data_IF_414229420755
#
_entry.id   IF_414229420755
#
_cell.length_a   1.000
_cell.length_b   1.000
_cell.length_c   1.000
_cell.angle_alpha   90.00
_cell.angle_beta   90.00
_cell.angle_gamma   90.00
#
_symmetry.space_group_name_H-M   'P 1'
#
loop_
_entity.id
_entity.type
_entity.pdbx_description
1 polymer ?
#
# COMPACT_ATOMS: atom_id res chain seq x y z
N UNK A 1 -27.77 -13.40 3.75
CA UNK A 1 -27.07 -12.70 4.25
C UNK A 1 -27.21 -11.33 4.20
N UNK A 2 -26.87 -10.46 5.04
CA UNK A 2 -27.38 -9.09 5.28
C UNK A 2 -27.30 -8.14 4.19
N UNK A 3 -27.71 -7.41 3.27
CA UNK A 3 -27.05 -6.78 2.38
C UNK A 3 -25.84 -5.84 2.47
N UNK A 4 -25.30 -5.62 3.73
CA UNK A 4 -24.54 -4.35 4.22
C UNK A 4 -23.20 -5.32 4.21
N UNK A 5 -23.46 -6.82 4.44
CA UNK A 5 -22.33 -7.85 4.80
C UNK A 5 -21.46 -8.23 2.91
N UNK A 6 -22.94 -8.41 1.85
CA UNK A 6 -22.28 -8.21 0.88
C UNK A 6 -21.66 -7.19 -0.13
N UNK A 7 -22.74 -5.71 0.32
CA UNK A 7 -21.52 -4.83 0.00
C UNK A 7 -20.02 -4.95 0.28
N UNK A 8 -19.89 -4.84 1.57
CA UNK A 8 -18.24 -5.30 1.91
C UNK A 8 -17.49 -6.07 1.39
N UNK A 9 -18.13 -6.90 1.66
CA UNK A 9 -17.59 -8.17 0.35
C UNK A 9 -17.08 -7.71 -0.93
N UNK A 10 -18.25 -7.11 -1.87
CA UNK A 10 -17.78 -6.28 -2.63
C UNK A 10 -16.72 -5.91 -2.89
N UNK A 11 -16.74 -4.76 -2.07
CA UNK A 11 -15.72 -3.77 -2.05
C UNK A 11 -14.33 -4.12 -1.64
N UNK A 12 -14.72 -5.23 -0.62
CA UNK A 12 -12.79 -6.01 -0.87
C UNK A 12 -12.55 -6.46 -1.90
N UNK A 13 -13.55 -7.35 -2.63
CA UNK A 13 -12.90 -7.95 -4.05
C UNK A 13 -12.93 -6.93 -4.75
N UNK A 14 -13.20 -5.75 -4.90
CA UNK A 14 -12.96 -4.57 -5.92
C UNK A 14 -12.02 -4.03 -5.60
N UNK A 15 -11.95 -3.97 -4.68
CA UNK A 15 -9.91 -3.09 -4.11
C UNK A 15 -9.13 -4.37 -4.12
N UNK A 16 -9.28 -5.53 -4.12
CA UNK A 16 -7.89 -6.30 -4.40
C UNK A 16 -7.80 -6.66 -5.50
N UNK A 17 -8.96 -6.34 -6.41
CA UNK A 17 -8.48 -6.36 -7.70
C UNK A 17 -7.73 -5.01 -8.38
N UNK A 18 -7.70 -3.43 -7.84
CA UNK A 18 -7.40 -2.38 -8.24
C UNK A 18 -6.06 -2.78 -7.21
N UNK A 19 -5.62 -3.22 -6.35
CA UNK A 19 -4.41 -3.36 -6.30
C UNK A 19 -3.75 -4.34 -6.72
N UNK A 20 -4.16 -5.92 -6.72
CA UNK A 20 -3.77 -6.86 -8.20
C UNK A 20 -2.83 -5.82 -9.50
N UNK A 21 -4.20 -5.27 -9.55
CA UNK A 21 -4.00 -4.62 -11.19
C UNK A 21 -2.62 -3.90 -11.47
N UNK A 22 -2.12 -3.34 -10.05
CA UNK A 22 -1.21 -2.21 -10.09
C UNK A 22 0.28 -2.86 -10.14
N UNK A 23 0.20 -4.05 -10.29
CA UNK A 23 2.02 -4.66 -10.12
C UNK A 23 2.10 -5.00 -11.31
N UNK A 24 1.37 -5.14 -12.55
CA UNK A 24 1.76 -4.64 -14.01
C UNK A 24 2.52 -3.32 -14.17
N UNK A 25 1.52 -2.37 -14.21
CA UNK A 25 1.41 -1.11 -14.17
C UNK A 25 3.09 -0.65 -13.57
N UNK A 26 2.94 -0.73 -12.41
CA UNK A 26 4.34 -0.72 -11.87
C UNK A 26 5.70 -1.41 -12.36
N UNK A 27 5.28 -2.24 -13.14
CA UNK A 27 6.25 -3.39 -13.38
C UNK A 27 6.72 -2.15 -14.79
N UNK A 28 5.79 -1.78 -15.43
CA UNK A 28 6.05 -0.97 -16.78
C UNK A 28 6.82 0.67 -16.64
N UNK A 29 6.30 1.18 -15.44
CA UNK A 29 6.59 2.26 -15.15
C UNK A 29 7.98 2.33 -14.09
N UNK A 30 8.49 1.32 -13.75
CA UNK A 30 9.53 1.73 -12.97
C UNK A 30 10.59 0.92 -13.89
N UNK A 31 10.29 0.39 -14.74
CA UNK A 31 11.15 -0.07 -16.02
C UNK A 31 11.67 0.83 -16.85
N UNK A 32 10.32 2.25 -16.83
CA UNK A 32 10.86 3.04 -17.76
C UNK A 32 11.84 4.63 -16.76
N UNK A 33 11.02 4.81 -15.80
CA UNK A 33 11.93 5.84 -14.81
C UNK A 33 12.06 5.04 -13.59
N UNK A 34 12.73 5.89 -12.73
CA UNK A 34 13.37 5.63 -11.12
C UNK A 34 12.16 5.31 -10.51
N UNK A 35 12.77 4.54 -9.32
CA UNK A 35 11.56 4.44 -8.34
C UNK A 35 11.62 4.99 -7.57
N UNK A 36 12.42 6.52 -7.53
CA UNK A 36 12.37 7.89 -6.57
C UNK A 36 11.27 8.52 -7.37
N UNK A 37 10.87 8.70 -8.84
CA UNK A 37 10.25 9.43 -9.71
C UNK A 37 8.75 8.62 -9.62
N UNK A 38 8.58 7.66 -9.51
CA UNK A 38 7.42 6.52 -9.05
C UNK A 38 6.88 7.34 -7.95
N UNK A 39 7.93 6.80 -6.85
CA UNK A 39 7.28 7.11 -5.72
C UNK A 39 6.59 8.94 -5.36
N UNK A 40 7.31 9.57 -5.81
CA UNK A 40 7.18 10.82 -5.28
C UNK A 40 5.67 11.35 -6.71
N UNK A 41 6.02 11.10 -7.55
CA UNK A 41 4.95 11.57 -8.87
C UNK A 41 3.68 10.85 -8.53
N UNK A 42 3.29 9.38 -8.16
CA UNK A 42 2.39 8.89 -8.01
C UNK A 42 1.42 9.76 -6.83
N UNK A 43 2.26 9.83 -5.61
CA UNK A 43 2.18 10.80 -4.26
C UNK A 43 1.52 11.85 -4.39
N UNK A 44 1.92 12.69 -5.51
CA UNK A 44 1.23 13.55 -5.43
C UNK A 44 0.12 13.52 -6.54
N UNK A 45 0.48 12.41 -7.16
CA UNK A 45 -1.23 12.80 -8.36
C UNK A 45 -2.45 12.33 -7.14
N UNK A 46 -2.05 11.60 -6.15
CA UNK A 46 -2.89 10.83 -5.36
C UNK A 46 -3.23 11.93 -4.08
N UNK A 47 -2.55 12.56 -4.17
CA UNK A 47 -2.44 14.15 -3.05
C UNK A 47 -3.38 15.05 -3.80
N UNK A 48 -3.32 15.18 -5.06
CA UNK A 48 -3.83 15.95 -5.86
C UNK A 48 -5.27 15.63 -5.87
N UNK A 49 -5.64 14.63 -5.83
CA UNK A 49 -7.00 14.04 -5.90
C UNK A 49 -7.68 13.92 -4.62
N UNK A 50 -6.84 14.01 -3.70
CA UNK A 50 -7.77 14.34 -2.36
C UNK A 50 -7.77 15.48 -1.74
N UNK A 51 -6.85 16.31 -2.63
CA UNK A 51 -7.28 18.05 -1.93
C UNK A 51 -8.65 18.54 -2.17
N UNK A 52 -9.69 18.45 -2.88
CA UNK A 52 -10.97 18.85 -3.03
C UNK A 52 -11.69 18.75 -1.33
N UNK A 53 -11.08 17.17 -0.94
CA UNK A 53 -11.88 16.70 -0.12
C UNK A 53 -11.07 17.41 1.15
N UNK A 54 -10.05 17.54 1.10
CA UNK A 54 -9.17 18.68 2.31
C UNK A 54 -9.54 19.92 2.52
N UNK A 55 -9.38 20.59 1.51
CA UNK A 55 -10.43 21.69 1.06
C UNK A 55 -12.10 21.91 2.18
N UNK A 56 -12.01 20.53 1.81
CA UNK A 56 -13.75 20.76 2.88
C UNK A 56 -13.66 20.71 3.76
N UNK A 57 -12.67 19.79 4.07
CA UNK A 57 -12.70 18.76 6.17
C UNK A 57 -11.87 20.14 6.68
N UNK A 58 -10.76 21.12 6.14
CA UNK A 58 -10.34 22.10 6.66
C UNK A 58 -11.66 22.82 6.95
N UNK A 59 -12.42 23.25 6.11
CA UNK A 59 -14.02 24.30 6.13
C UNK A 59 -14.64 24.07 7.49
N UNK A 60 -15.01 22.64 7.20
CA UNK A 60 -15.45 22.03 8.28
C UNK A 60 -15.42 21.63 9.86
N UNK A 61 -13.71 21.97 10.41
CA UNK A 61 -13.09 21.84 10.98
C UNK A 61 -12.89 20.52 11.53
N UNK A 62 -13.02 19.04 10.66
CA UNK A 62 -12.63 18.17 10.30
C UNK A 62 -11.32 17.54 10.84
N UNK A 63 -10.31 18.08 10.69
CA UNK A 63 -8.92 18.19 10.76
C UNK A 63 -8.34 18.21 12.25
N UNK A 64 -8.59 16.72 12.50
CA UNK A 64 -8.16 16.29 14.11
C UNK A 64 -6.25 16.56 13.69
N UNK A 65 -5.93 16.63 15.19
CA UNK A 65 -4.50 16.46 15.20
C UNK A 65 -3.98 15.14 15.45
N UNK A 66 -5.21 13.97 15.24
CA UNK A 66 -4.51 12.73 15.82
C UNK A 66 -4.32 11.91 14.58
N UNK A 67 -5.18 12.33 13.48
CA UNK A 67 -4.99 12.57 11.91
C UNK A 67 -3.97 12.39 11.31
N UNK A 68 -3.63 14.08 11.32
CA UNK A 68 -2.47 14.48 11.37
C UNK A 68 -0.99 13.25 11.89
N UNK A 69 -0.45 13.64 12.81
CA UNK A 69 0.60 12.93 13.44
C UNK A 69 0.20 11.42 13.27
N UNK A 70 -1.28 10.64 13.27
CA UNK A 70 -1.22 9.02 12.81
C UNK A 70 -0.92 8.93 11.18
N UNK A 71 -1.30 10.02 10.58
CA UNK A 71 -1.15 9.85 8.92
C UNK A 71 0.48 10.38 8.99
N UNK A 72 1.01 11.16 9.03
CA UNK A 72 2.46 11.41 8.96
C UNK A 72 3.21 10.26 9.41
N UNK A 73 3.14 9.32 10.63
CA UNK A 73 3.70 8.38 11.71
C UNK A 73 3.45 7.11 10.78
N UNK A 74 2.32 6.92 9.76
CA UNK A 74 2.24 5.61 8.70
C UNK A 74 2.61 5.77 7.43
N UNK A 75 2.79 7.70 7.37
CA UNK A 75 3.10 7.54 5.92
C UNK A 75 4.65 7.29 5.93
N UNK A 76 5.42 7.51 6.90
CA UNK A 76 6.89 7.20 6.59
C UNK A 76 7.18 5.35 6.36
N UNK A 77 6.13 4.65 6.61
CA UNK A 77 6.26 3.48 6.22
C UNK A 77 5.68 3.03 4.92
N UNK A 78 4.62 4.08 4.60
CA UNK A 78 3.98 3.79 3.52
C UNK A 78 4.83 4.50 2.57
N UNK A 79 5.51 5.12 2.71
CA UNK A 79 6.23 5.76 1.81
C UNK A 79 7.66 5.01 1.35
N UNK A 80 8.52 4.15 2.51
CA UNK A 80 8.66 3.29 2.40
C UNK A 80 9.03 2.25 1.88
N UNK A 81 7.60 1.47 2.41
CA UNK A 81 6.67 0.55 1.61
C UNK A 81 6.89 0.11 -0.10
N UNK A 82 6.28 1.55 -0.30
CA UNK A 82 5.92 2.04 -1.95
C UNK A 82 7.24 2.21 -2.77
N UNK A 83 8.10 2.79 -1.91
CA UNK A 83 9.73 2.94 -3.04
C UNK A 83 9.98 1.85 -2.74
N UNK A 84 10.13 0.61 -1.90
CA UNK A 84 10.68 -0.36 -1.85
C UNK A 84 10.16 -1.58 -3.03
N UNK A 85 8.57 -1.28 -3.05
CA UNK A 85 8.06 -2.25 -3.82
C UNK A 85 8.40 -2.08 -5.05
N UNK A 86 8.74 -0.61 -5.77
CA UNK A 86 8.69 -0.14 -7.01
C UNK A 86 9.92 -0.65 -7.49
N UNK A 87 10.77 -0.26 -6.32
CA UNK A 87 12.39 -0.50 -6.42
C UNK A 87 12.43 -2.30 -6.58
N UNK A 88 11.97 -2.91 -5.57
CA UNK A 88 11.89 -4.70 -5.73
C UNK A 88 11.00 -4.97 -7.16
N UNK A 89 10.10 -4.59 -7.64
CA UNK A 89 9.37 -4.74 -8.71
C UNK A 89 10.26 -4.87 -10.23
N UNK A 90 10.80 -3.30 -10.11
CA UNK A 90 12.09 -3.24 -10.87
C UNK A 90 12.92 -4.65 -11.62
N UNK A 91 13.18 -5.19 -10.53
CA UNK A 91 14.30 -6.33 -10.41
C UNK A 91 13.31 -7.88 -10.72
N UNK A 92 12.51 -7.77 -9.86
CA UNK A 92 11.55 -9.07 -10.16
C UNK A 92 10.41 -8.86 -11.05
N UNK A 93 9.16 -10.14 -11.07
CA UNK A 93 8.15 -10.34 -11.23
C UNK A 93 7.09 -9.39 -11.32
N UNK A 94 5.99 -8.80 -12.07
CA UNK A 94 5.16 -8.49 -11.29
C UNK A 94 4.51 -9.51 -10.26
N UNK A 95 4.65 -10.87 -10.83
CA UNK A 95 3.21 -11.70 -10.22
C UNK A 95 3.97 -11.93 -9.02
N UNK A 96 4.92 -12.10 -8.50
CA UNK A 96 6.46 -12.38 -7.71
C UNK A 96 6.30 -10.96 -6.58
N UNK A 97 6.31 -10.15 -7.39
CA UNK A 97 5.81 -8.71 -6.23
C UNK A 97 4.85 -8.89 -6.10
N UNK A 98 3.88 -9.09 -6.35
CA UNK A 98 2.15 -9.03 -5.93
C UNK A 98 1.66 -10.17 -4.77
N UNK A 99 2.95 -11.49 -4.97
CA UNK A 99 2.32 -12.45 -4.17
C UNK A 99 3.46 -11.92 -2.88
N UNK A 100 4.64 -11.76 -3.09
CA UNK A 100 5.24 -11.38 -1.82
C UNK A 100 5.09 -10.14 -1.01
N UNK A 101 4.60 -9.39 -1.82
CA UNK A 101 3.58 -7.75 -1.10
C UNK A 101 2.66 -8.24 -0.10
N UNK A 102 1.70 -9.48 -0.59
CA UNK A 102 0.27 -9.95 0.11
C UNK A 102 0.92 -10.63 1.76
N UNK A 103 2.28 -11.11 1.60
CA UNK A 103 2.34 -11.83 2.55
C UNK A 103 2.97 -10.96 3.78
N UNK A 104 2.39 -9.70 3.71
CA UNK A 104 2.06 -8.15 4.91
C UNK A 104 1.15 -8.98 5.68
N UNK A 105 -0.01 -9.99 5.53
CA UNK A 105 -1.14 -9.81 6.48
C UNK A 105 -0.14 -10.89 7.43
N UNK A 106 0.77 -11.94 6.74
CA UNK A 106 1.23 -12.78 7.69
C UNK A 106 2.15 -12.28 8.82
N UNK A 107 2.85 -10.77 8.04
CA UNK A 107 3.82 -10.13 8.73
C UNK A 107 3.00 -9.63 10.06
N UNK A 108 1.65 -8.76 9.35
CA UNK A 108 0.65 -8.17 10.85
C UNK A 108 0.37 -9.49 11.72
N UNK A 109 -0.43 -10.66 11.26
CA UNK A 109 -0.37 -11.70 12.61
C UNK A 109 1.04 -11.83 13.58
N UNK A 110 2.18 -11.68 12.72
CA UNK A 110 3.20 -11.61 13.55
C UNK A 110 3.43 -10.36 14.40
N UNK A 111 3.65 -9.18 13.91
CA UNK A 111 3.44 -7.84 14.70
C UNK A 111 2.14 -8.02 16.06
N UNK A 112 0.81 -8.75 15.66
CA UNK A 112 -0.02 -8.97 16.54
C UNK A 112 0.22 -9.80 17.70
N UNK A 113 0.82 -11.28 17.48
CA UNK A 113 1.24 -12.25 17.93
C UNK A 113 2.56 -12.04 18.79
N UNK A 114 3.50 -10.79 18.25
CA UNK A 114 4.49 -10.57 19.26
C UNK A 114 4.01 -9.38 20.35
N UNK A 115 2.79 -8.75 19.89
CA UNK A 115 3.01 -8.08 21.18
C UNK A 115 1.74 -8.41 21.77
N UNK A 116 0.69 -8.89 21.65
CA UNK A 116 -0.18 -10.24 22.35
C UNK A 116 0.10 -10.96 23.27
N UNK A 117 1.96 -11.78 22.87
CA UNK A 117 2.58 -12.87 23.23
C UNK A 117 1.40 -14.20 22.90
N UNK A 118 1.08 -14.37 21.74
CA UNK A 118 -0.59 -15.15 21.54
C UNK A 118 0.29 -15.61 20.28
N UNK A 119 0.94 -17.15 20.13
CA UNK A 119 1.54 -17.68 19.15
C UNK A 119 0.22 -18.55 19.02
N UNK A 120 -0.89 -18.72 17.86
CA UNK A 120 -1.27 -19.92 17.32
C UNK A 120 -1.17 -20.76 16.47
N UNK A 121 -1.44 -21.42 15.80
CA UNK A 121 -1.42 -22.79 15.21
C UNK A 121 -1.77 -22.71 14.08
N UNK A 122 -2.77 -21.16 13.57
CA UNK A 122 -3.48 -20.70 12.38
C UNK A 122 -1.92 -19.73 11.95
N UNK A 123 -1.27 -18.96 12.70
CA UNK A 123 -0.08 -17.88 12.50
C UNK A 123 0.91 -18.70 11.69
N UNK A 124 1.43 -20.33 12.74
CA UNK A 124 1.81 -21.23 11.65
C UNK A 124 1.95 -21.95 10.66
N UNK A 125 0.30 -22.08 10.14
CA UNK A 125 0.04 -22.41 8.96
C UNK A 125 0.22 -21.29 7.64
N UNK A 126 -0.31 -20.41 8.45
CA UNK A 126 0.15 -19.40 7.13
C UNK A 126 1.04 -18.84 6.70
N UNK A 127 2.30 -18.88 7.52
CA UNK A 127 3.59 -19.11 7.73
C UNK A 127 4.24 -20.31 6.95
N UNK A 128 3.60 -21.39 6.52
CA UNK A 128 4.32 -22.50 5.78
C UNK A 128 3.67 -22.43 4.64
N UNK A 129 2.79 -22.16 4.41
CA UNK A 129 1.81 -21.92 3.31
C UNK A 129 2.38 -20.98 2.36
N UNK A 130 2.61 -19.66 3.07
CA UNK A 130 3.33 -18.47 2.54
C UNK A 130 4.75 -18.55 1.97
N UNK A 131 5.66 -19.78 2.85
CA UNK A 131 6.78 -20.22 2.48
C UNK A 131 6.72 -20.88 1.48
N UNK A 132 5.78 -22.14 1.34
CA UNK A 132 5.99 -23.12 0.10
C UNK A 132 5.46 -22.08 -1.71
N UNK A 133 3.93 -20.75 -1.21
CA UNK A 133 3.69 -20.05 -2.15
C UNK A 133 5.06 -19.22 -3.03
N UNK A 134 5.93 -18.87 -1.80
CA UNK A 134 6.92 -17.85 -2.46
C UNK A 134 8.11 -18.67 -2.78
N UNK A 135 8.39 -20.06 -2.70
CA UNK A 135 9.31 -21.09 -3.27
C UNK A 135 8.69 -21.66 -4.57
N UNK A 136 7.41 -21.56 -5.04
CA UNK A 136 6.97 -22.28 -6.09
C UNK A 136 6.81 -21.16 -7.14
N UNK A 137 6.84 -20.54 -6.68
CA UNK A 137 6.83 -18.72 -7.57
C UNK A 137 8.21 -18.24 -7.77
N UNK A 138 9.03 -17.88 -7.00
CA UNK A 138 10.34 -18.26 -7.47
C UNK A 138 11.55 -19.39 -8.08
N UNK A 139 10.97 -20.22 -7.94
CA UNK A 139 11.67 -21.77 -8.19
C UNK A 139 12.29 -21.56 -10.32
N UNK A 140 10.84 -21.37 -10.46
CA UNK A 140 10.81 -20.95 -11.99
C UNK A 140 11.89 -20.23 -12.63
N UNK A 141 12.03 -18.94 -11.86
CA UNK A 141 12.79 -17.96 -12.48
C UNK A 141 14.45 -18.12 -11.12
N UNK A 142 15.02 -19.08 -11.32
CA UNK A 142 15.99 -19.63 -10.91
C UNK A 142 16.11 -18.64 -9.31
N UNK A 143 15.49 -19.01 -8.66
CA UNK A 143 15.14 -18.72 -7.01
C UNK A 143 15.15 -17.37 -7.01
N UNK A 144 15.38 -16.98 -5.46
CA UNK A 144 15.22 -15.54 -5.32
C UNK A 144 16.13 -14.72 -5.41
N UNK A 145 15.70 -13.26 -5.94
CA UNK A 145 16.59 -12.08 -6.48
C UNK A 145 16.79 -11.29 -5.60
N UNK A 146 17.57 -10.21 -6.08
CA UNK A 146 17.69 -9.09 -5.42
C UNK A 146 16.22 -8.35 -5.04
N UNK A 147 15.39 -8.39 -6.01
CA UNK A 147 13.63 -7.58 -6.08
C UNK A 147 12.56 -8.27 -5.60
N UNK A 148 13.23 -9.50 -4.73
CA UNK A 148 12.11 -10.48 -4.33
C UNK A 148 12.84 -10.25 -2.84
N UNK A 149 14.01 -9.96 -2.49
CA UNK A 149 14.31 -9.39 -1.03
C UNK A 149 13.73 -7.85 -0.91
N UNK A 150 13.84 -7.01 -1.38
CA UNK A 150 13.21 -5.38 -1.60
C UNK A 150 12.11 -5.44 -1.37
N UNK A 151 10.86 -6.37 -2.06
CA UNK A 151 9.71 -6.63 -2.24
C UNK A 151 9.25 -7.51 -0.42
N UNK A 152 9.85 -8.00 -0.36
CA UNK A 152 10.16 -9.28 1.05
C UNK A 152 9.97 -7.55 2.54
N UNK A 153 10.68 -6.78 2.03
CA UNK A 153 11.50 -5.59 3.12
C UNK A 153 10.06 -4.60 3.23
N UNK A 154 9.73 -4.36 1.77
CA UNK A 154 8.35 -3.83 1.50
C UNK A 154 6.66 -4.32 2.13
N UNK A 155 6.77 -5.40 2.17
CA UNK A 155 5.71 -6.16 2.55
C UNK A 155 5.98 -5.97 4.49
N UNK A 156 7.06 -5.55 5.11
CA UNK A 156 6.98 -5.66 6.52
C UNK A 156 6.68 -4.06 6.36
N UNK A 157 7.24 -2.86 5.91
CA UNK A 157 6.12 -1.77 5.99
C UNK A 157 4.63 -1.51 5.66
N UNK A 158 4.44 -2.61 4.52
CA UNK A 158 3.06 -1.90 4.64
C UNK A 158 2.60 -2.95 5.85
N UNK A 159 2.89 -4.20 6.43
CA UNK A 159 2.13 -4.29 7.55
C UNK A 159 2.36 -3.59 8.77
N UNK A 160 3.58 -2.99 8.82
CA UNK A 160 3.62 -1.41 10.06
C UNK A 160 2.48 -0.76 9.43
N UNK A 161 2.32 -0.24 8.32
CA UNK A 161 1.61 0.46 7.65
C UNK A 161 0.00 0.64 8.11
N UNK A 162 -0.47 -0.70 8.09
CA UNK A 162 -1.52 -1.69 8.28
C UNK A 162 -1.82 -1.63 9.61
N UNK A 163 -1.07 -1.74 10.47
CA UNK A 163 -1.13 -1.54 12.04
C UNK A 163 -1.24 -0.28 12.34
N UNK A 164 -0.70 0.70 12.20
CA UNK A 164 -0.95 2.45 12.39
C UNK A 164 -2.07 2.68 12.14
N UNK A 165 -2.38 2.33 10.83
CA UNK A 165 -4.06 2.51 10.25
C UNK A 165 -4.88 1.98 11.57
N UNK A 166 -4.52 0.81 11.85
CA UNK A 166 -5.73 0.07 12.88
C UNK A 166 -5.64 0.97 14.15
N UNK A 167 -4.45 1.53 14.47
CA UNK A 167 -4.17 2.09 16.10
C UNK A 167 -5.35 3.45 15.67
N UNK A 168 -5.25 4.41 14.57
CA UNK A 168 -5.57 5.15 14.62
C UNK A 168 -7.13 5.19 13.78
N UNK A 169 -7.41 4.82 13.40
CA UNK A 169 -8.78 4.26 12.94
C UNK A 169 -9.88 4.86 13.44
N UNK A 170 -10.20 6.09 14.74
CA UNK A 170 -11.03 7.02 15.14
C UNK A 170 -11.03 8.32 14.49
N UNK A 171 -10.07 8.56 13.85
CA UNK A 171 -10.26 10.02 12.72
C UNK A 171 -10.80 9.87 11.60
N UNK A 172 -10.73 10.96 10.95
CA UNK A 172 -11.26 11.27 9.80
C UNK A 172 -10.42 10.09 8.56
N UNK A 173 -10.80 9.38 7.97
CA UNK A 173 -9.65 8.67 6.75
C UNK A 173 -9.43 8.65 5.96
N UNK A 174 -10.06 9.94 5.23
CA UNK A 174 -9.62 10.39 4.04
C UNK A 174 -8.86 11.98 4.76
N UNK A 175 -8.53 12.61 5.31
CA UNK A 175 -7.62 13.21 6.27
C UNK A 175 -6.55 12.40 6.77
N UNK A 176 -6.45 11.33 7.29
CA UNK A 176 -5.93 10.44 7.63
C UNK A 176 -4.79 9.97 6.49
N UNK A 177 -5.03 9.63 5.68
CA UNK A 177 -4.82 9.39 4.21
C UNK A 177 -4.08 9.95 3.21
N UNK A 178 -4.16 11.15 3.81
CA UNK A 178 -3.86 12.65 2.95
C UNK A 178 -2.01 12.77 3.27
N UNK A 179 -2.48 12.78 5.16
CA UNK A 179 -0.99 13.30 5.91
C UNK A 179 -0.68 11.78 5.41
N UNK A 180 -0.89 10.52 5.12
CA UNK A 180 -0.29 9.46 4.98
C UNK A 180 0.83 9.60 3.74
N UNK A 181 0.24 9.62 2.51
CA UNK A 181 1.00 10.28 1.22
C UNK A 181 1.89 11.14 1.66
N UNK A 182 2.25 11.95 2.23
CA UNK A 182 2.64 13.50 2.27
C UNK A 182 4.12 13.11 2.61
N UNK A 183 4.66 12.01 2.85
CA UNK A 183 6.03 11.69 3.13
C UNK A 183 6.58 11.27 2.11
N UNK A 184 5.93 10.07 1.13
CA UNK A 184 6.39 9.57 -0.22
C UNK A 184 6.77 11.32 -1.22
N UNK A 185 6.63 12.32 -0.63
CA UNK A 185 6.77 13.00 -1.80
C UNK A 185 8.47 13.34 -1.79
N UNK A 186 8.68 13.62 -0.40
CA UNK A 186 10.27 13.44 -0.03
C UNK A 186 11.04 12.79 -1.41
N UNK A 187 10.62 11.84 -1.89
CA UNK A 187 11.15 11.29 -3.12
C UNK A 187 11.70 12.17 -3.97
N UNK A 188 11.33 13.13 -3.92
CA UNK A 188 11.92 14.27 -5.03
C UNK A 188 13.06 14.81 -5.03
N UNK A 189 13.56 14.52 -3.63
CA UNK A 189 14.94 14.52 -3.38
C UNK A 189 16.07 14.05 -3.98
N UNK A 190 15.74 12.71 -3.31
CA UNK A 190 17.21 11.69 -4.38
C UNK A 190 16.70 11.86 -5.89
N UNK A 191 15.71 11.69 -6.36
CA UNK A 191 15.35 11.44 -7.69
C UNK A 191 15.97 13.27 -8.43
N UNK A 192 15.88 14.45 -7.52
CA UNK A 192 16.46 16.10 -8.08
C UNK A 192 17.92 15.36 -7.78
N UNK A 193 18.57 14.59 -7.25
CA UNK A 193 20.06 14.74 -7.27
C UNK A 193 20.44 13.61 -8.36
N UNK A 194 19.98 12.55 -8.66
CA UNK A 194 20.26 11.46 -9.82
C UNK A 194 19.75 12.00 -11.32
N UNK A 195 19.16 13.29 -10.75
CA UNK A 195 18.61 14.40 -12.55
C UNK A 195 17.52 13.29 -12.31
N UNK A 196 16.04 14.38 -12.70
CA UNK A 196 14.59 14.13 -12.83
C UNK A 196 14.80 13.63 -14.51
N UNK A 197 13.69 12.13 -14.06
CA UNK A 197 13.68 11.82 -15.34
C UNK A 197 12.63 12.64 -16.02
N UNK A 198 12.71 11.96 -17.03
CA UNK A 198 11.84 12.73 -18.46
C UNK A 198 10.98 11.60 -18.45
N UNK A 199 9.45 11.82 -18.03
CA UNK A 199 8.27 10.84 -17.84
C UNK A 199 7.40 10.98 -19.36
N UNK A 200 7.61 9.86 -19.96
CA UNK A 200 6.68 9.98 -20.96
C UNK A 200 5.35 10.20 -20.92
N UNK A 201 4.22 10.25 -21.78
CA UNK A 201 2.70 10.29 -21.51
C UNK A 201 2.25 9.10 -21.15
N UNK A 202 2.63 7.91 -21.54
CA UNK A 202 2.28 6.64 -21.90
C UNK A 202 2.33 6.07 -19.99
N UNK A 203 3.29 6.13 -19.82
CA UNK A 203 4.18 6.18 -18.42
C UNK A 203 3.28 7.15 -17.01
N UNK A 204 2.73 8.46 -17.78
CA UNK A 204 2.17 9.13 -16.72
C UNK A 204 0.68 9.23 -16.62
N UNK A 205 0.32 8.18 -17.79
CA UNK A 205 -1.43 7.76 -17.22
C UNK A 205 -1.47 6.62 -16.53
N UNK A 206 -0.15 5.34 -16.53
CA UNK A 206 0.15 4.66 -15.94
C UNK A 206 0.03 5.11 -14.28
N UNK A 207 0.90 6.40 -14.15
CA UNK A 207 1.14 6.63 -12.53
C UNK A 207 -0.27 7.84 -12.02
N UNK A 208 -1.26 8.09 -13.41
CA UNK A 208 -2.26 8.57 -13.02
C UNK A 208 -3.15 7.34 -12.48
N UNK A 209 -3.16 6.38 -13.17
CA UNK A 209 -4.41 5.25 -13.14
C UNK A 209 -3.77 4.47 -11.06
N UNK A 210 -2.49 4.74 -11.16
CA UNK A 210 -2.09 4.12 -9.95
C UNK A 210 -2.35 5.13 -8.77
N UNK A 211 -1.86 6.60 -8.79
CA UNK A 211 -2.06 7.26 -7.87
C UNK A 211 -4.16 7.67 -7.78
N UNK A 212 -4.73 7.66 -8.52
CA UNK A 212 -6.10 8.35 -8.56
C UNK A 212 -7.19 6.71 -8.64
N UNK A 213 -7.04 5.44 -9.12
CA UNK A 213 -7.98 4.29 -8.78
C UNK A 213 -7.11 3.63 -7.46
N UNK A 214 -6.34 3.25 -7.82
CA UNK A 214 -5.69 2.07 -6.79
C UNK A 214 -4.83 2.68 -5.65
N UNK A 215 -5.15 3.44 -5.43
CA UNK A 215 -5.01 4.96 -4.17
C UNK A 215 -5.94 5.29 -3.79
N UNK A 216 -6.25 6.30 -4.32
CA UNK A 216 -7.51 7.08 -3.89
C UNK A 216 -9.05 6.24 -3.59
N UNK A 217 -9.17 5.54 -4.86
CA UNK A 217 -10.49 4.91 -5.37
C UNK A 217 -10.79 3.41 -4.20
N UNK A 218 -9.54 2.91 -4.44
CA UNK A 218 -9.26 1.86 -3.58
C UNK A 218 -9.28 2.14 -1.99
N UNK A 219 -9.12 3.18 -1.20
CA UNK A 219 -8.60 3.45 -0.13
C UNK A 219 -10.03 4.08 0.48
N UNK A 220 -11.17 4.91 -0.69
CA UNK A 220 -12.41 5.36 -0.32
C UNK A 220 -13.39 3.93 -0.28
N UNK A 221 -13.27 2.91 -1.05
CA UNK A 221 -13.89 1.64 -0.88
C UNK A 221 -13.67 1.18 0.47
N UNK A 222 -11.80 1.09 0.37
CA UNK A 222 -12.08 0.30 1.41
C UNK A 222 -12.90 1.33 3.01
N UNK A 223 -12.64 2.61 3.07
CA UNK A 223 -13.65 3.22 4.32
C UNK A 223 -14.82 3.07 4.59
N UNK A 224 -15.18 2.80 3.30
CA UNK A 224 -17.04 2.50 2.96
C UNK A 224 -16.95 1.03 3.62
N UNK A 225 -16.31 0.16 3.39
CA UNK A 225 -16.35 -1.54 4.10
C UNK A 225 -16.08 -1.23 5.76
N UNK A 226 -15.11 -0.57 6.28
CA UNK A 226 -14.89 -0.49 7.91
C UNK A 226 -16.42 0.37 8.71
N UNK A 227 -17.07 0.73 7.55
CA UNK A 227 -18.44 1.29 8.26
C UNK A 227 -20.02 0.16 8.50
N UNK A 228 -19.41 -1.07 7.80
CA UNK A 228 -20.14 -2.66 7.93
C UNK A 228 -19.75 -3.46 8.15
N UNK A 229 -18.55 -3.53 8.38
CA UNK A 229 -18.06 -4.75 8.91
C UNK A 229 -16.95 -4.40 10.16
N UNK A 230 -16.53 -4.96 11.10
CA UNK A 230 -15.55 -5.27 12.13
C UNK A 230 -14.17 -4.64 11.74
N UNK A 231 -13.82 -3.55 11.90
CA UNK A 231 -12.40 -3.28 10.97
C UNK A 231 -10.79 -4.18 11.30
N UNK A 232 -11.13 -5.10 11.90
CA UNK A 232 -9.73 -5.79 12.08
C UNK A 232 -10.30 -6.95 10.77
N UNK A 233 -11.37 -7.20 10.45
CA UNK A 233 -11.33 -8.20 9.30
C UNK A 233 -11.01 -7.64 8.02
N UNK A 234 -11.19 -6.18 7.72
CA UNK A 234 -11.21 -6.08 6.26
C UNK A 234 -9.19 -5.10 6.30
N UNK A 235 -8.63 -5.84 7.35
CA UNK A 235 -7.46 -5.02 7.05
C UNK A 235 -6.55 -6.46 7.06
N UNK A 236 -6.80 -8.07 7.07
CA UNK A 236 -6.07 -8.93 7.18
C UNK A 236 -6.75 -9.88 5.97
#
# INVERSE_FOLDING_TARGET
MSNERVKGALALITTSILWGSSFPAIKIIVGSISSYAYTWIRSIVALAGLAPYMVYAYRKGRIDKLAIKGGLLAGITYALGLWLQGLGTRYTTASNSAFITGLNTVFVHIYEGLILRRYDLSLALSLTLSVMGLYFLTTPTGGLNIGDILVLFSSFMWAAQVILVGKYSSSDPLVFTFFEIMPAVTFIIPDAIDGLDTVSANTMLLIVYLGLVCSNAAFALQVLTNIGINSYSAIV
#
